data_IF_766268998706
#
_entry.id   IF_766268998706
#
_cell.length_a   1.000
_cell.length_b   1.000
_cell.length_c   1.000
_cell.angle_alpha   90.00
_cell.angle_beta   90.00
_cell.angle_gamma   90.00
#
_symmetry.space_group_name_H-M   'P 1'
#
loop_
_entity.id
_entity.type
_entity.pdbx_description
1 polymer ?
#
# COMPACT_ATOMS: atom_id res chain seq x y z
N UNK A 1 17.11 -2.42 -8.02
CA UNK A 1 16.65 -2.35 -8.92
C UNK A 1 15.08 -3.38 -9.05
N UNK A 2 14.21 -3.38 -9.58
CA UNK A 2 13.12 -4.53 -9.02
C UNK A 2 12.65 -4.94 -7.87
N UNK A 3 13.49 -3.84 -7.17
CA UNK A 3 12.60 -4.21 -5.52
C UNK A 3 11.48 -3.17 -5.18
N UNK A 4 10.44 -2.92 -4.75
CA UNK A 4 9.70 -2.62 -4.03
C UNK A 4 8.55 -2.80 -3.28
N UNK A 5 7.98 -4.01 -3.26
CA UNK A 5 7.60 -4.53 -2.05
C UNK A 5 7.74 -3.49 -0.56
N UNK A 6 6.65 -3.22 0.66
CA UNK A 6 7.11 -2.90 1.71
C UNK A 6 7.86 -3.32 2.54
N UNK A 7 7.38 -4.97 2.47
CA UNK A 7 8.61 -5.91 3.58
C UNK A 7 9.95 -5.49 2.87
N UNK A 8 10.31 -6.09 1.67
CA UNK A 8 11.81 -5.85 0.95
C UNK A 8 12.26 -4.46 1.51
N UNK A 9 11.39 -3.36 0.89
CA UNK A 9 12.02 -1.63 1.19
C UNK A 9 12.59 -1.57 2.49
N UNK A 10 12.04 -2.30 3.67
CA UNK A 10 12.26 -2.13 4.74
C UNK A 10 13.91 -2.92 5.06
N UNK A 11 13.96 -4.36 4.67
CA UNK A 11 15.17 -4.94 4.69
C UNK A 11 16.18 -4.39 4.14
N UNK A 12 15.71 -3.43 2.57
CA UNK A 12 16.84 -2.84 1.70
C UNK A 12 17.48 -1.50 2.66
N UNK A 13 16.97 -1.28 3.33
CA UNK A 13 16.75 0.60 3.74
C UNK A 13 17.68 -0.29 5.13
N UNK A 14 17.85 -1.17 5.76
CA UNK A 14 18.78 -1.50 6.67
C UNK A 14 19.72 -1.90 6.41
N UNK A 15 19.79 -2.15 5.19
CA UNK A 15 21.27 -2.52 4.23
C UNK A 15 22.03 -1.45 3.33
N UNK A 16 21.16 -0.28 4.07
CA UNK A 16 22.29 0.56 3.34
C UNK A 16 21.71 1.15 1.57
N UNK A 17 20.73 0.93 1.47
CA UNK A 17 19.65 0.83 -0.31
C UNK A 17 19.20 2.26 0.35
N UNK A 18 18.88 2.67 -0.82
CA UNK A 18 18.76 4.38 -0.57
C UNK A 18 17.12 4.79 -1.61
N UNK A 19 17.55 3.66 -2.97
CA UNK A 19 16.80 4.46 -3.55
C UNK A 19 16.25 3.27 -4.18
N UNK A 20 14.46 3.32 -5.07
CA UNK A 20 13.71 1.82 -5.43
C UNK A 20 13.43 2.36 -6.59
N UNK A 21 13.34 1.40 -7.56
CA UNK A 21 12.76 1.21 -9.14
C UNK A 21 12.14 0.02 -9.08
N UNK A 22 10.83 0.20 -9.23
CA UNK A 22 9.81 -1.37 -9.53
C UNK A 22 8.79 -0.59 -9.78
N UNK A 23 7.93 -1.70 -10.52
CA UNK A 23 6.74 -1.30 -11.53
C UNK A 23 5.22 -2.32 -10.38
N UNK A 24 6.05 -2.72 -9.34
CA UNK A 24 5.03 -3.58 -8.89
C UNK A 24 4.02 -2.41 -7.54
N UNK A 25 4.15 -1.65 -7.25
CA UNK A 25 2.68 -1.21 -6.58
C UNK A 25 1.63 -0.72 -7.46
N UNK A 26 2.04 -0.41 -9.18
CA UNK A 26 0.97 0.43 -9.88
C UNK A 26 0.21 -1.36 -10.34
N UNK A 27 1.27 -2.01 -10.75
CA UNK A 27 1.15 -3.54 -11.64
C UNK A 27 0.08 -4.16 -10.70
N UNK A 28 0.38 -4.32 -8.92
CA UNK A 28 -1.02 -4.85 -8.13
C UNK A 28 -2.15 -4.41 -8.07
N UNK A 29 -1.82 -2.46 -8.43
CA UNK A 29 -2.80 -2.13 -8.39
C UNK A 29 -4.37 -2.29 -9.34
N UNK A 30 -3.38 -2.53 -10.44
CA UNK A 30 -4.30 -2.61 -11.84
C UNK A 30 -4.70 -3.99 -11.64
N UNK A 31 -4.25 -5.10 -10.80
CA UNK A 31 -4.67 -6.26 -10.73
C UNK A 31 -5.96 -6.53 -9.62
N UNK A 32 -6.19 -5.42 -8.61
CA UNK A 32 -7.13 -4.87 -7.67
C UNK A 32 -6.62 -4.92 -6.24
N UNK A 33 -5.07 -5.26 -6.11
CA UNK A 33 -4.72 -5.02 -4.86
C UNK A 33 -4.44 -3.66 -4.63
N UNK A 34 -4.99 -3.36 -2.98
CA UNK A 34 -4.04 -1.82 -2.49
C UNK A 34 -3.00 -2.18 -1.18
N UNK A 35 -2.05 -1.55 -1.38
CA UNK A 35 -1.52 -1.94 -0.17
C UNK A 35 -2.16 -1.04 1.43
N UNK A 36 -2.01 -1.48 2.51
CA UNK A 36 -2.41 -1.14 3.52
C UNK A 36 -1.43 -1.77 5.06
N UNK A 37 -1.95 -1.31 6.02
CA UNK A 37 -0.34 -1.21 7.06
C UNK A 37 -0.64 -2.63 7.65
N UNK A 38 -2.02 -3.16 7.66
CA UNK A 38 -2.27 -4.14 7.98
C UNK A 38 -2.59 -5.45 7.09
N UNK A 39 -1.32 -5.33 5.69
CA UNK A 39 -1.50 -6.10 4.90
C UNK A 39 -2.00 -5.74 3.51
N UNK A 40 -1.75 -6.05 2.70
CA UNK A 40 -2.32 -6.17 1.22
C UNK A 40 -3.35 -6.68 1.24
N UNK A 41 -4.21 -5.43 0.39
CA UNK A 41 -5.99 -6.00 0.32
C UNK A 41 -6.29 -6.79 -1.31
N UNK A 42 -6.97 -7.53 -1.52
CA UNK A 42 -7.27 -8.27 -2.38
C UNK A 42 -9.09 -7.40 -2.80
N UNK A 43 -9.46 -6.67 -3.33
CA UNK A 43 -10.15 -5.57 -3.47
C UNK A 43 -11.32 -6.59 -4.32
N UNK A 44 -10.92 -7.46 -5.07
CA UNK A 44 -11.92 -7.91 -6.15
C UNK A 44 -12.22 -9.36 -5.07
N UNK A 45 -12.43 -9.48 -3.87
CA UNK A 45 -12.48 -10.66 -2.97
C UNK A 45 -13.75 -10.15 -2.57
N UNK A 46 -14.87 -11.16 -2.58
CA UNK A 46 -16.29 -11.28 -2.33
C UNK A 46 -16.52 -10.83 -0.78
N UNK A 47 -15.50 -11.07 0.19
CA UNK A 47 -16.20 -10.32 1.50
C UNK A 47 -16.11 -9.05 1.30
N UNK A 48 -15.80 -7.91 0.39
CA UNK A 48 -15.98 -6.30 0.59
C UNK A 48 -17.09 -6.16 -0.50
N UNK A 49 -17.96 -7.25 -1.30
CA UNK A 49 -19.16 -6.80 -1.80
C UNK A 49 -20.18 -5.76 -1.21
N UNK A 50 -20.43 -5.68 -0.11
CA UNK A 50 -21.43 -4.86 0.67
C UNK A 50 -20.58 -4.27 1.50
N UNK A 51 -19.31 -4.53 1.81
CA UNK A 51 -17.90 -3.58 2.85
C UNK A 51 -18.40 -2.25 2.79
N UNK A 52 -18.59 -1.39 3.75
CA UNK A 52 -18.92 -0.20 3.78
C UNK A 52 -17.67 0.55 4.66
N UNK A 53 -16.49 0.18 5.01
CA UNK A 53 -15.24 0.51 5.12
C UNK A 53 -14.74 1.07 3.71
N UNK A 54 -13.54 1.57 4.29
CA UNK A 54 -12.99 2.56 3.90
C UNK A 54 -11.46 2.90 3.75
N UNK A 55 -10.53 3.13 2.71
CA UNK A 55 -9.16 2.98 2.70
C UNK A 55 -8.80 3.90 3.61
N UNK A 56 -7.30 4.25 4.06
CA UNK A 56 -6.77 4.74 5.26
C UNK A 56 -7.54 6.30 5.16
N UNK A 57 -7.50 6.48 6.45
CA UNK A 57 -8.35 8.17 6.01
C UNK A 57 -7.46 9.15 5.36
N UNK A 58 -6.24 9.28 5.67
CA UNK A 58 -5.43 10.03 4.29
C UNK A 58 -5.29 9.90 2.99
N UNK A 59 -5.29 8.57 2.85
CA UNK A 59 -5.48 7.84 1.60
C UNK A 59 -6.37 9.16 0.35
N UNK A 60 -5.66 9.24 -0.77
CA UNK A 60 -6.26 9.85 -1.57
C UNK A 60 -7.87 9.74 -1.92
N UNK A 61 -8.08 8.37 -1.85
CA UNK A 61 -9.45 7.40 -2.12
C UNK A 61 -10.17 7.35 -0.87
N UNK A 62 -9.87 7.78 -0.03
CA UNK A 62 -10.37 7.94 1.43
C UNK A 62 -12.08 7.73 1.61
N UNK A 63 -12.83 8.70 0.22
CA UNK A 63 -13.89 9.05 0.44
C UNK A 63 -14.53 7.64 -0.59
N UNK A 64 -13.89 6.67 -0.73
CA UNK A 64 -14.68 5.68 -1.52
C UNK A 64 -14.60 4.34 -0.44
N UNK A 65 -15.59 3.84 -0.75
CA UNK A 65 -15.74 2.36 0.42
C UNK A 65 -15.25 1.49 -0.31
N UNK A 66 -14.89 0.14 -0.29
CA UNK A 66 -14.83 -1.19 -0.72
C UNK A 66 -15.56 -1.80 -1.29
N UNK A 67 -16.75 -1.73 -1.07
CA UNK A 67 -17.78 -2.16 -2.15
C UNK A 67 -17.88 -1.52 -3.41
N UNK A 68 -17.56 0.06 -3.02
CA UNK A 68 -17.20 0.79 -4.62
C UNK A 68 -16.46 0.29 -5.58
N UNK A 69 -15.22 0.21 -4.82
CA UNK A 69 -13.88 0.03 -5.39
C UNK A 69 -13.99 -1.33 -6.24
N UNK A 70 -14.52 -2.25 -5.69
CA UNK A 70 -14.43 -3.90 -6.00
C UNK A 70 -15.45 -3.28 -6.92
N UNK A 71 -16.52 -2.50 -7.07
CA UNK A 71 -17.52 -2.59 -8.40
C UNK A 71 -17.02 -2.32 -9.33
N UNK A 72 -16.10 -1.44 -9.39
CA UNK A 72 -15.23 -0.60 -10.46
C UNK A 72 -14.28 -2.03 -11.20
N UNK A 73 -13.86 -2.78 -10.38
CA UNK A 73 -13.08 -3.61 -11.08
C UNK A 73 -13.91 -4.85 -11.34
N UNK A 74 -14.76 -5.58 -11.14
CA UNK A 74 -15.72 -5.93 -11.43
C UNK A 74 -16.34 -5.64 -12.89
N UNK A 75 -16.84 -4.41 -13.41
CA UNK A 75 -17.38 -3.50 -14.15
C UNK A 75 -16.72 -3.60 -15.20
N UNK A 76 -15.11 -3.55 -14.93
CA UNK A 76 -14.12 -3.31 -15.88
C UNK A 76 -14.16 -1.83 -15.91
N UNK A 77 -14.40 -1.02 -15.33
CA UNK A 77 -14.02 0.37 -15.07
C UNK A 77 -12.93 0.63 -15.11
N UNK A 78 -12.43 1.80 -15.84
CA UNK A 78 -11.09 1.95 -15.98
C UNK A 78 -10.39 3.00 -14.51
N UNK A 79 -11.82 3.19 -13.55
CA UNK A 79 -11.33 4.10 -12.51
C UNK A 79 -11.02 3.01 -11.49
N UNK A 80 -11.41 1.70 -11.35
CA UNK A 80 -10.96 1.54 -10.30
C UNK A 80 -9.37 0.98 -10.26
N UNK A 81 -8.95 0.60 -11.71
CA UNK A 81 -7.05 0.93 -11.36
C UNK A 81 -6.70 2.64 -11.01
N UNK A 82 -7.11 2.99 -11.46
CA UNK A 82 -6.73 4.78 -11.41
C UNK A 82 -6.45 5.08 -10.21
N UNK A 83 -7.78 4.65 -9.15
CA UNK A 83 -7.71 4.77 -7.69
C UNK A 83 -7.31 4.10 -7.00
N UNK A 84 -7.09 2.79 -7.52
CA UNK A 84 -5.85 1.75 -6.78
C UNK A 84 -4.60 2.42 -7.05
N UNK A 85 -4.18 2.62 -7.91
CA UNK A 85 -2.65 3.29 -8.33
C UNK A 85 -2.85 4.57 -7.56
N UNK A 86 -3.35 5.50 -7.47
CA UNK A 86 -3.27 6.48 -6.65
C UNK A 86 -3.42 6.17 -5.25
N UNK A 87 -3.51 5.08 -4.74
CA UNK A 87 -3.91 4.73 -3.76
C UNK A 87 -2.42 3.84 -3.18
N UNK A 88 -1.74 3.07 -4.08
CA UNK A 88 -0.59 2.41 -3.93
C UNK A 88 0.66 3.51 -4.10
N UNK A 89 0.15 4.37 -4.54
CA UNK A 89 1.72 5.11 -5.13
C UNK A 89 1.44 6.33 -3.45
N UNK A 90 0.56 6.79 -2.61
CA UNK A 90 0.25 7.61 -1.79
C UNK A 90 1.00 6.40 -0.64
N UNK A 91 0.81 5.45 -0.51
CA UNK A 91 1.11 4.47 0.52
C UNK A 91 2.54 4.50 0.50
N UNK A 92 3.07 4.08 -0.40
CA UNK A 92 4.39 4.13 -0.44
C UNK A 92 5.39 5.44 -0.45
N UNK A 93 4.89 6.65 -1.10
CA UNK A 93 5.53 7.85 -0.42
C UNK A 93 5.28 8.04 1.42
N UNK A 94 4.21 7.71 1.73
CA UNK A 94 3.84 7.59 2.87
C UNK A 94 5.04 6.68 4.17
N UNK A 95 4.96 5.46 3.18
CA UNK A 95 5.81 4.92 3.93
C UNK A 95 7.38 5.11 3.97
N UNK A 96 7.76 6.20 3.14
CA UNK A 96 8.98 6.44 2.65
C UNK A 96 9.49 7.64 3.90
N UNK A 97 8.48 8.35 3.40
CA UNK A 97 8.65 9.51 4.94
C UNK A 97 8.86 8.95 5.98
N UNK A 98 7.92 8.37 6.36
CA UNK A 98 8.15 7.78 7.95
C UNK A 98 9.20 6.88 7.88
N UNK A 99 9.94 6.11 6.96
CA UNK A 99 11.44 5.45 7.08
C UNK A 99 11.98 6.51 7.10
N UNK A 100 11.97 7.76 6.59
CA UNK A 100 12.73 8.78 6.62
C UNK A 100 13.20 9.34 7.98
N UNK A 101 11.99 9.65 8.30
CA UNK A 101 11.57 10.38 9.77
C UNK A 101 12.31 9.67 11.10
N UNK A 102 12.00 8.28 10.63
CA UNK A 102 12.48 7.13 12.02
C UNK A 102 14.24 7.17 11.54
N UNK A 103 14.61 7.38 10.60
CA UNK A 103 15.91 6.93 10.78
C UNK A 103 16.77 8.32 11.49
N UNK A 104 15.64 9.70 11.20
CA UNK A 104 16.44 11.23 11.76
C UNK A 104 16.02 10.90 13.20
N UNK A 105 15.42 10.60 13.33
CA UNK A 105 15.05 10.35 15.23
C UNK A 105 15.75 8.69 15.46
N UNK A 106 16.64 8.25 14.84
CA UNK A 106 16.98 7.22 15.53
C UNK A 106 16.26 5.97 16.15
N UNK A 107 14.92 5.69 15.02
CA UNK A 107 14.28 4.83 15.37
C UNK A 107 13.69 3.41 14.22
N UNK A 108 14.62 3.81 13.46
CA UNK A 108 14.46 2.31 12.55
C UNK A 108 13.81 1.54 12.57
N UNK A 109 14.79 0.77 13.15
CA UNK A 109 14.70 -0.54 14.09
C UNK A 109 13.15 -0.98 14.70
N UNK A 110 13.31 0.20 15.71
CA UNK A 110 11.81 0.00 16.20
C UNK A 110 10.50 0.14 15.03
N UNK A 111 10.69 0.97 14.63
CA UNK A 111 9.61 1.67 13.20
C UNK A 111 9.41 -0.01 12.03
N UNK A 112 10.48 -0.49 12.14
CA UNK A 112 10.75 -1.86 11.18
C UNK A 112 10.26 -2.47 11.56
N UNK A 113 10.73 -2.98 13.38
CA UNK A 113 9.58 -4.21 13.82
C UNK A 113 7.98 -3.81 13.92
N UNK A 114 7.67 -3.29 13.96
CA UNK A 114 6.56 -2.63 14.33
C UNK A 114 5.18 -2.95 13.07
N UNK A 115 6.54 -2.07 11.97
CA UNK A 115 5.60 -2.27 10.39
C UNK A 115 5.62 -3.61 10.33
N UNK A 116 6.58 -4.78 10.17
CA UNK A 116 6.49 -6.26 9.92
C UNK A 116 5.27 -6.57 11.02
N UNK A 117 5.48 -6.51 11.98
CA UNK A 117 4.86 -7.32 13.22
C UNK A 117 2.82 -6.90 12.53
N UNK A 118 2.52 -5.90 12.36
CA UNK A 118 1.93 -5.33 11.82
C UNK A 118 1.55 -5.95 10.20
N UNK A 119 2.34 -5.90 9.31
CA UNK A 119 2.06 -5.69 7.87
C UNK A 119 1.65 -7.33 7.41
N UNK A 120 2.78 -8.21 8.41
CA UNK A 120 2.21 -10.02 7.82
C UNK A 120 1.59 -10.55 8.85
N UNK A 121 0.79 -9.71 9.32
CA UNK A 121 -0.57 -10.89 10.25
C UNK A 121 -1.61 -11.44 9.25
#
# INVERSE_FOLDING_TARGET
MGIGTPDYILWAVDNGIDMFDCVFPTRVARNGYLFDWDGKINIRNAKHRLSTDHPDPNSPISGYTYSYLRHLFHAGEMLGPVLATKHNLWFLKTMMEQIRDSILKDQFSAYKSEFLTRYNR
#
